data_IF_944878309547
#
_entry.id   IF_944878309547
#
_cell.length_a   1.000
_cell.length_b   1.000
_cell.length_c   1.000
_cell.angle_alpha   90.00
_cell.angle_beta   90.00
_cell.angle_gamma   90.00
#
_symmetry.space_group_name_H-M   'P 1'
#
loop_
_entity.id
_entity.type
_entity.pdbx_description
1 polymer ?
#
# COMPACT_ATOMS: atom_id res chain seq x y z
N UNK A 1 -5.68 -6.41 8.53
CA UNK A 1 -4.79 -5.30 7.36
C UNK A 1 -5.40 -3.88 7.34
N UNK A 2 -4.46 -2.54 7.26
CA UNK A 2 -4.89 -1.37 7.17
C UNK A 2 -4.58 -0.63 6.20
N UNK A 3 -5.76 -0.22 5.11
CA UNK A 3 -4.83 0.39 4.19
C UNK A 3 -5.67 2.00 3.63
N UNK A 4 -4.83 2.45 3.17
CA UNK A 4 -5.64 3.70 2.09
C UNK A 4 -6.53 3.47 1.17
N UNK A 5 -7.91 4.40 1.11
CA UNK A 5 -8.90 4.05 0.29
C UNK A 5 -8.45 4.31 -1.28
N UNK A 6 -7.09 3.82 -1.63
CA UNK A 6 -6.16 4.26 -3.23
C UNK A 6 -6.21 3.10 -3.77
N UNK A 7 -6.33 2.50 -5.03
CA UNK A 7 -6.69 1.81 -5.65
C UNK A 7 -5.30 0.84 -5.84
N UNK A 8 -4.26 1.62 -5.94
CA UNK A 8 -3.06 1.22 -6.02
C UNK A 8 -2.22 0.73 -4.48
N UNK A 9 -2.87 0.89 -3.62
CA UNK A 9 -2.46 1.00 -2.38
C UNK A 9 -2.85 -0.80 -1.94
N UNK A 10 -4.61 -0.69 -1.70
CA UNK A 10 -5.74 -1.51 -1.76
C UNK A 10 -5.27 -3.24 -2.54
N UNK A 11 -4.84 -2.96 -3.30
CA UNK A 11 -5.40 -4.11 -4.44
C UNK A 11 -4.31 -5.15 -4.36
N UNK A 12 -3.09 -4.72 -4.19
CA UNK A 12 -1.98 -5.79 -3.36
C UNK A 12 -2.06 -6.85 -2.60
N UNK A 13 -2.30 -5.69 -1.16
CA UNK A 13 -3.14 -6.10 0.07
C UNK A 13 -4.06 -7.36 -0.20
N UNK A 14 -5.52 -6.97 -1.15
CA UNK A 14 -6.54 -8.05 -1.38
C UNK A 14 -5.75 -8.88 -1.61
N UNK A 15 -4.99 -8.89 -3.07
CA UNK A 15 -4.40 -10.21 -3.24
C UNK A 15 -3.35 -11.07 -2.47
N UNK A 16 -3.03 -10.00 -1.56
CA UNK A 16 -1.68 -10.60 -0.32
C UNK A 16 -3.12 -11.99 0.27
N UNK A 17 -4.47 -11.07 1.06
CA UNK A 17 -4.86 -11.52 2.03
C UNK A 17 -5.27 -13.06 1.13
N UNK A 18 -6.15 -12.49 0.25
CA UNK A 18 -7.29 -14.02 -0.40
C UNK A 18 -5.96 -14.89 -0.21
N UNK A 19 -4.53 -15.10 -1.10
CA UNK A 19 -3.47 -15.86 -0.80
C UNK A 19 -3.20 -16.30 -0.30
N UNK A 20 -3.00 -15.87 0.91
CA UNK A 20 -2.69 -16.05 2.38
C UNK A 20 -3.94 -17.11 3.27
N UNK A 21 -5.43 -16.51 3.03
CA UNK A 21 -6.18 -17.74 2.98
C UNK A 21 -6.22 -19.05 2.56
N UNK A 22 -6.02 -19.03 1.10
CA UNK A 22 -5.88 -20.22 -0.09
C UNK A 22 -4.93 -21.21 0.57
N UNK A 23 -3.54 -20.34 1.17
CA UNK A 23 -2.56 -21.09 1.64
C UNK A 23 -3.02 -21.81 2.90
N UNK A 24 -3.74 -21.03 3.30
CA UNK A 24 -3.74 -21.22 5.58
C UNK A 24 -5.36 -21.08 5.38
N UNK A 25 -6.19 -22.10 5.11
CA UNK A 25 -8.01 -21.99 5.45
C UNK A 25 -8.46 -22.04 7.22
N UNK A 26 -7.05 -22.13 7.80
CA UNK A 26 -7.05 -21.96 9.54
C UNK A 26 -7.31 -20.34 9.54
N UNK A 27 -6.51 -19.31 8.64
CA UNK A 27 -6.93 -18.14 9.23
C UNK A 27 -7.74 -16.94 8.66
N UNK A 28 -8.42 -15.95 9.31
CA UNK A 28 -8.80 -14.86 8.89
C UNK A 28 -8.26 -13.43 8.37
N UNK A 29 -8.69 -13.16 7.77
CA UNK A 29 -7.80 -11.67 7.17
C UNK A 29 -9.49 -10.58 7.22
N UNK A 30 -9.02 -9.89 8.27
CA UNK A 30 -9.72 -8.08 7.61
C UNK A 30 -9.04 -7.18 7.45
N UNK A 31 -9.46 -6.35 6.16
CA UNK A 31 -8.74 -5.25 5.87
C UNK A 31 -10.05 -4.15 5.98
N UNK A 32 -9.23 -3.37 6.72
CA UNK A 32 -10.18 -1.89 7.08
C UNK A 32 -9.57 -1.11 6.09
N UNK A 33 -10.64 -0.22 5.66
CA UNK A 33 -10.32 1.18 4.50
C UNK A 33 -11.26 1.54 4.77
N UNK A 34 -11.28 2.79 3.85
CA UNK A 34 -12.03 4.19 3.48
C UNK A 34 -13.24 3.49 2.72
N UNK A 35 -14.82 3.94 2.55
CA UNK A 35 -15.88 3.71 2.26
C UNK A 35 -15.53 3.62 0.11
N UNK A 36 -14.98 4.85 -0.29
CA UNK A 36 -14.70 5.13 -1.53
C UNK A 36 -14.53 3.60 -2.52
N UNK A 37 -13.54 2.70 -1.90
CA UNK A 37 -13.06 1.50 -2.63
C UNK A 37 -13.74 0.43 -2.03
N UNK A 38 -14.81 0.38 -1.33
CA UNK A 38 -15.33 -1.02 -0.69
C UNK A 38 -15.75 -2.01 -1.88
N UNK A 39 -16.79 -1.31 -2.78
CA UNK A 39 -17.27 -2.39 -4.19
C UNK A 39 -16.15 -2.92 -4.54
N UNK A 40 -15.26 -2.04 -4.68
CA UNK A 40 -14.35 -2.35 -5.90
C UNK A 40 -13.37 -3.19 -4.99
N UNK A 41 -13.28 -3.27 -3.80
CA UNK A 41 -12.15 -4.18 -2.81
C UNK A 41 -12.94 -5.82 -3.01
N UNK A 42 -13.91 -5.48 -3.03
CA UNK A 42 -15.12 -6.51 -2.78
C UNK A 42 -15.30 -7.36 -3.70
N UNK A 43 -15.68 -6.98 -5.14
CA UNK A 43 -15.63 -7.53 -6.45
C UNK A 43 -13.78 -8.23 -6.72
N UNK A 44 -12.84 -7.81 -6.11
CA UNK A 44 -11.55 -8.04 -6.70
C UNK A 44 -11.64 -9.42 -5.94
N UNK A 45 -12.14 -9.16 -4.61
CA UNK A 45 -11.77 -10.57 -3.94
C UNK A 45 -12.53 -11.82 -4.60
N UNK A 46 -13.29 -11.55 -4.95
CA UNK A 46 -14.56 -12.57 -5.81
C UNK A 46 -13.56 -13.14 -6.87
N UNK A 47 -12.85 -12.96 -7.55
CA UNK A 47 -11.81 -12.76 -8.75
C UNK A 47 -11.03 -14.28 -7.98
N UNK A 48 -10.79 -14.38 -6.70
CA UNK A 48 -9.51 -15.30 -6.42
C UNK A 48 -10.11 -16.37 -5.89
N UNK A 49 -11.91 -16.45 -5.74
CA UNK A 49 -12.43 -17.27 -5.16
C UNK A 49 -13.48 -18.42 -6.14
N UNK A 50 -13.36 -19.34 -6.12
CA UNK A 50 -14.19 -20.04 -7.30
C UNK A 50 -15.68 -19.92 -6.80
N UNK A 51 -17.00 -19.98 -7.35
CA UNK A 51 -18.60 -20.61 -6.79
C UNK A 51 -18.41 -21.22 -6.18
N UNK A 52 -19.48 -20.89 -4.86
CA UNK A 52 -19.33 -22.04 -3.93
C UNK A 52 -17.80 -22.04 -2.98
N UNK A 53 -16.86 -21.59 -2.77
CA UNK A 53 -15.58 -21.40 -1.94
C UNK A 53 -16.15 -20.63 -0.72
N UNK A 54 -16.32 -21.91 0.19
CA UNK A 54 -16.12 -20.99 1.69
C UNK A 54 -15.47 -20.44 2.31
N UNK A 55 -14.06 -20.55 1.72
CA UNK A 55 -12.77 -19.54 2.04
C UNK A 55 -12.78 -17.93 2.27
N UNK A 56 -14.00 -18.37 0.90
CA UNK A 56 -13.73 -16.34 0.99
C UNK A 56 -14.99 -15.71 1.98
N UNK A 57 -15.40 -16.64 2.74
CA UNK A 57 -15.66 -16.24 4.00
C UNK A 57 -14.99 -15.70 5.43
N UNK A 58 -13.24 -16.04 5.11
CA UNK A 58 -12.53 -15.73 5.51
C UNK A 58 -11.63 -14.11 5.52
N UNK A 59 -12.06 -14.12 4.38
CA UNK A 59 -11.59 -12.51 3.65
C UNK A 59 -13.06 -10.89 4.28
N UNK A 60 -12.63 -10.29 5.05
CA UNK A 60 -13.87 -9.68 5.57
C UNK A 60 -13.17 -7.83 4.66
N UNK A 61 -13.96 -7.46 4.44
CA UNK A 61 -13.18 -5.84 3.66
C UNK A 61 -14.15 -4.89 4.85
N UNK A 62 -13.74 -4.08 5.18
CA UNK A 62 -14.71 -3.31 6.11
C UNK A 62 -14.52 -2.09 5.82
N UNK A 63 -15.24 -0.83 5.44
CA UNK A 63 -15.31 0.85 5.59
C UNK A 63 -15.42 0.75 6.83
N UNK A 64 -14.20 1.71 7.30
CA UNK A 64 -14.46 2.59 8.85
C UNK A 64 -14.87 3.69 8.73
N UNK A 65 -15.06 4.08 7.31
CA UNK A 65 -15.74 6.05 6.70
C UNK A 65 -16.66 5.77 5.68
N UNK A 66 -17.59 6.44 5.83
CA UNK A 66 -18.30 6.79 4.45
C UNK A 66 -17.77 7.21 3.56
N UNK A 67 -18.48 7.10 1.98
CA UNK A 67 -18.00 7.56 0.77
C UNK A 67 -17.48 9.12 0.86
N UNK A 68 -16.64 10.03 0.25
CA UNK A 68 -16.34 11.13 0.27
C UNK A 68 -15.31 11.52 -0.82
N UNK A 69 -15.60 11.87 -2.00
CA UNK A 69 -14.49 12.46 -3.05
C UNK A 69 -13.70 13.14 -2.80
N UNK A 70 -13.90 14.24 -1.64
CA UNK A 70 -12.41 15.15 -1.12
C UNK A 70 -11.67 14.75 -0.60
N UNK A 71 -10.54 13.99 -1.23
CA UNK A 71 -9.31 13.04 -0.59
C UNK A 71 -8.62 13.61 0.42
N UNK A 72 -8.57 15.05 -0.10
CA UNK A 72 -7.91 16.14 1.21
C UNK A 72 -8.53 16.30 2.43
N UNK A 73 -9.48 15.82 2.56
CA UNK A 73 -10.34 15.83 3.62
C UNK A 73 -10.77 14.42 4.65
N UNK A 74 -10.61 13.42 3.35
CA UNK A 74 -10.86 12.14 4.03
C UNK A 74 -9.69 11.19 3.82
N UNK A 75 -8.75 11.25 3.39
CA UNK A 75 -7.42 10.92 4.00
C UNK A 75 -6.93 10.70 5.10
N UNK A 76 -6.85 12.03 6.38
CA UNK A 76 -6.60 12.38 7.08
C UNK A 76 -7.44 11.82 7.92
N UNK A 77 -8.45 11.50 8.04
CA UNK A 77 -9.37 10.66 9.14
C UNK A 77 -9.17 9.06 9.11
N UNK A 78 -8.55 8.35 7.65
CA UNK A 78 -8.47 7.26 7.77
C UNK A 78 -7.39 6.74 8.89
N UNK A 79 -6.79 6.78 9.42
CA UNK A 79 -5.60 6.46 10.42
C UNK A 79 -6.62 6.46 11.60
N UNK A 80 -7.14 7.54 11.89
CA UNK A 80 -7.88 7.19 13.14
C UNK A 80 -9.18 6.14 13.23
N UNK A 81 -9.89 6.19 12.18
CA UNK A 81 -10.99 5.51 11.99
C UNK A 81 -10.79 4.13 11.99
N UNK A 82 -9.40 3.77 11.52
CA UNK A 82 -8.89 2.18 11.49
C UNK A 82 -8.48 1.71 12.43
N UNK A 83 -7.63 2.54 13.36
CA UNK A 83 -7.63 2.23 14.73
C UNK A 83 -9.02 2.11 15.87
N UNK A 84 -9.79 2.69 15.89
CA UNK A 84 -11.09 2.45 16.37
C UNK A 84 -11.61 1.43 16.51
N UNK A 85 -11.78 1.06 14.75
CA UNK A 85 -12.14 -0.56 14.67
C UNK A 85 -11.49 -1.89 15.20
N UNK A 86 -10.08 -1.36 14.51
CA UNK A 86 -8.62 -2.39 15.64
C UNK A 86 -9.10 -2.27 16.90
N UNK A 87 -9.34 -1.88 17.64
CA UNK A 87 -9.28 -1.65 19.10
C UNK A 87 -10.93 -2.52 19.36
N UNK A 88 -11.81 -2.21 19.00
CA UNK A 88 -13.20 -2.97 18.41
C UNK A 88 -12.48 -4.48 18.78
N UNK A 89 -12.04 -4.55 17.58
CA UNK A 89 -11.60 -6.52 16.72
C UNK A 89 -10.40 -6.74 18.04
N UNK A 90 -9.61 -6.18 18.70
CA UNK A 90 -8.46 -6.35 19.85
C UNK A 90 -9.45 -6.71 20.78
N UNK A 91 -10.95 -6.09 21.27
CA UNK A 91 -11.71 -6.36 22.28
C UNK A 91 -13.23 -7.48 22.11
N UNK A 92 -12.48 -7.84 20.79
CA UNK A 92 -13.26 -9.07 19.69
C UNK A 92 -14.75 -8.51 20.22
N UNK A 93 -15.25 -7.30 19.81
CA UNK A 93 -16.69 -6.52 19.87
C UNK A 93 -16.87 -7.12 18.18
N UNK A 94 -18.17 -7.12 18.14
CA UNK A 94 -18.34 -7.39 17.11
C UNK A 94 -18.69 -5.55 16.08
N UNK A 95 -18.02 -5.42 14.80
CA UNK A 95 -18.14 -5.00 14.31
C UNK A 95 -18.90 -4.54 12.94
N UNK A 96 -19.24 -3.20 12.56
CA UNK A 96 -20.18 -2.83 11.77
C UNK A 96 -19.57 -2.47 10.59
N UNK A 97 -19.66 -2.53 9.22
CA UNK A 97 -18.96 -1.61 8.18
C UNK A 97 -20.33 -0.66 8.17
N UNK A 98 -19.51 0.32 7.91
CA UNK A 98 -20.45 1.55 7.66
C UNK A 98 -20.90 1.88 6.39
N UNK A 99 -20.18 1.36 5.20
CA UNK A 99 -20.80 1.43 3.89
C UNK A 99 -21.60 0.36 3.42
N UNK A 100 -21.51 -0.93 3.70
CA UNK A 100 -22.47 -1.72 3.64
C UNK A 100 -23.67 -2.01 4.67
N UNK A 101 -23.38 -1.85 6.18
CA UNK A 101 -24.29 -1.95 6.72
C UNK A 101 -24.31 -3.23 7.78
N UNK A 102 -23.19 -4.00 7.44
CA UNK A 102 -23.24 -5.42 7.40
C UNK A 102 -22.36 -5.68 9.17
N UNK A 103 -22.64 -6.43 9.69
CA UNK A 103 -22.28 -6.94 11.41
C UNK A 103 -21.56 -8.22 11.08
N UNK A 104 -20.33 -8.14 11.46
CA UNK A 104 -19.16 -9.19 11.53
C UNK A 104 -19.10 -9.65 12.91
N UNK A 105 -19.19 -10.81 13.11
CA UNK A 105 -19.21 -11.28 14.20
C UNK A 105 -17.31 -11.04 14.59
N UNK A 106 -17.26 -11.63 16.13
CA UNK A 106 -16.02 -11.28 16.52
C UNK A 106 -15.04 -12.16 15.99
N UNK A 107 -14.15 -12.00 16.02
CA UNK A 107 -13.01 -13.58 15.00
C UNK A 107 -12.03 -13.37 16.64
N UNK A 108 -11.08 -14.13 16.91
CA UNK A 108 -9.83 -14.01 17.95
C UNK A 108 -9.19 -13.40 17.31
N UNK A 109 -8.86 -12.66 18.55
CA UNK A 109 -7.64 -11.78 18.62
C UNK A 109 -6.77 -11.81 17.42
N UNK A 110 -6.03 -10.76 16.68
CA UNK A 110 -5.30 -10.46 15.51
C UNK A 110 -4.05 -10.88 16.68
N UNK A 111 -2.86 -11.70 15.50
CA UNK A 111 -1.77 -12.01 15.78
C UNK A 111 -0.50 -11.28 15.09
N UNK A 112 -1.11 -10.71 14.00
CA UNK A 112 -0.43 -9.60 13.27
C UNK A 112 -1.40 -8.52 12.67
N UNK A 113 -0.71 -7.20 12.30
CA UNK A 113 -1.49 -5.94 11.70
C UNK A 113 -0.12 -6.18 10.44
N UNK A 114 -1.27 -5.63 9.37
CA UNK A 114 -0.31 -5.24 8.20
C UNK A 114 -0.99 -4.08 7.77
N UNK A 115 -0.34 -2.89 8.18
CA UNK A 115 -0.38 -1.00 7.67
C UNK A 115 0.24 -0.77 6.80
N UNK A 116 -0.60 -0.56 5.61
CA UNK A 116 0.13 0.49 4.81
C UNK A 116 0.82 1.25 5.40
N UNK A 117 2.32 1.69 4.60
CA UNK A 117 2.63 2.90 5.46
C UNK A 117 1.98 4.22 5.49
N UNK A 118 1.26 4.32 4.57
CA UNK A 118 1.01 6.01 4.95
C UNK A 118 -0.58 6.18 6.13
N UNK A 119 -0.69 4.88 6.56
CA UNK A 119 -1.58 4.88 7.72
C UNK A 119 -0.64 4.39 9.50
N UNK A 120 -0.10 6.04 9.72
CA UNK A 120 0.39 6.14 10.83
C UNK A 120 -0.27 4.96 12.31
N UNK A 121 0.05 4.17 12.23
CA UNK A 121 -1.11 3.16 13.43
C UNK A 121 0.41 2.62 14.39
N UNK A 122 1.72 2.08 14.32
CA UNK A 122 2.26 1.46 14.65
C UNK A 122 2.54 1.57 15.80
N UNK A 123 2.78 2.83 16.62
CA UNK A 123 2.67 3.20 17.71
C UNK A 123 1.32 3.02 18.77
N UNK A 124 0.39 3.35 18.06
CA UNK A 124 -0.75 3.08 18.17
C UNK A 124 -1.52 2.21 18.53
N UNK A 125 -1.53 0.88 17.86
CA UNK A 125 -1.28 -0.42 17.52
C UNK A 125 -0.74 -1.21 18.76
N UNK A 126 0.77 -0.97 18.77
CA UNK A 126 1.55 -1.42 20.19
C UNK A 126 1.12 -1.14 21.59
N UNK A 127 1.06 0.38 21.65
CA UNK A 127 -0.14 0.79 23.01
C UNK A 127 -1.58 -0.48 22.96
N UNK A 128 -2.06 -0.95 22.33
CA UNK A 128 -3.40 -1.46 22.52
C UNK A 128 -2.98 -3.07 22.49
N UNK A 129 -1.91 -3.55 21.61
CA UNK A 129 -1.39 -4.66 21.85
C UNK A 129 -0.05 -4.81 21.82
N UNK A 130 0.91 -4.86 22.80
CA UNK A 130 2.11 -4.76 22.76
C UNK A 130 2.28 -5.96 22.12
N UNK A 131 2.08 -7.15 21.73
CA UNK A 131 2.34 -8.48 21.55
C UNK A 131 2.33 -8.84 20.14
N UNK A 132 1.39 -7.93 19.77
CA UNK A 132 0.90 -7.93 18.05
C UNK A 132 2.09 -7.92 17.61
N UNK A 133 2.20 -8.67 16.41
CA UNK A 133 3.34 -8.52 15.26
C UNK A 133 2.96 -6.99 14.64
N UNK A 134 3.69 -6.18 14.31
CA UNK A 134 3.04 -4.90 13.17
C UNK A 134 4.06 -4.79 12.14
N UNK A 135 3.55 -5.23 10.70
CA UNK A 135 3.92 -4.94 9.54
C UNK A 135 3.96 -3.85 8.89
N UNK A 136 5.06 -3.10 8.60
CA UNK A 136 4.43 -1.78 7.37
C UNK A 136 4.07 -3.18 5.68
N UNK A 137 3.38 -2.07 5.21
CA UNK A 137 3.13 -2.55 3.79
C UNK A 137 3.47 -1.59 3.02
N UNK A 138 4.57 -1.88 1.85
CA UNK A 138 4.26 -0.73 0.78
C UNK A 138 4.46 -1.60 -0.74
N UNK A 139 3.50 -0.62 -1.66
CA UNK A 139 2.88 -0.94 -2.61
C UNK A 139 3.75 -0.22 -4.01
N UNK A 140 4.89 0.59 -3.47
CA UNK A 140 5.69 0.86 -4.11
C UNK A 140 7.23 0.49 -4.45
N UNK A 141 7.69 0.52 -5.75
CA UNK A 141 9.11 -0.13 -5.98
C UNK A 141 9.38 0.57 -4.77
N UNK A 142 10.52 -0.78 -4.84
CA UNK A 142 11.68 -1.06 -3.87
C UNK A 142 12.96 1.03 -3.55
N UNK A 143 13.31 0.32 -4.89
CA UNK A 143 13.93 1.80 -5.21
C UNK A 143 13.42 2.87 -4.49
N UNK A 144 12.04 3.62 -5.05
CA UNK A 144 11.36 4.27 -4.87
C UNK A 144 11.01 4.77 -3.52
N UNK A 145 10.78 3.53 -2.28
CA UNK A 145 10.52 3.50 -0.98
C UNK A 145 12.02 3.78 -0.33
N UNK A 146 13.01 3.30 -0.73
CA UNK A 146 14.35 3.37 -0.12
C UNK A 146 14.65 5.06 -0.35
N UNK A 147 13.77 5.62 -1.57
CA UNK A 147 14.25 6.99 -1.85
C UNK A 147 13.48 8.44 -1.14
N UNK A 148 12.11 7.65 -1.23
CA UNK A 148 11.22 8.65 -0.58
C UNK A 148 11.20 8.48 1.36
N UNK A 149 11.52 7.56 1.99
CA UNK A 149 11.41 6.96 3.26
C UNK A 149 12.58 6.03 3.89
N UNK A 150 13.38 5.45 3.07
CA UNK A 150 14.28 4.91 3.44
C UNK A 150 15.62 5.90 4.00
N UNK A 151 16.94 5.07 4.43
CA UNK A 151 17.71 5.80 5.60
C UNK A 151 18.29 6.38 4.71
N UNK A 152 19.45 7.99 5.06
CA UNK A 152 20.53 8.36 4.29
C UNK A 152 21.53 7.72 3.45
N UNK A 153 22.02 6.53 4.34
CA UNK A 153 23.33 5.80 3.68
C UNK A 153 22.43 4.85 2.76
N UNK A 154 21.41 4.53 2.28
CA UNK A 154 21.19 4.24 1.07
C UNK A 154 20.12 5.31 -0.11
N UNK A 155 20.86 6.58 -0.01
CA UNK A 155 20.12 7.60 -0.98
C UNK A 155 19.07 8.12 -0.56
N UNK A 156 17.72 7.67 1.00
CA UNK A 156 17.19 7.66 1.35
C UNK A 156 17.21 9.01 1.83
N UNK A 157 15.89 10.01 2.05
CA UNK A 157 15.73 11.27 2.86
C UNK A 157 15.73 10.91 4.59
N UNK A 158 15.97 9.75 4.92
CA UNK A 158 16.03 9.87 6.85
C UNK A 158 14.69 10.48 7.21
N UNK A 159 15.53 10.82 8.77
CA UNK A 159 14.23 11.46 9.67
C UNK A 159 14.54 12.89 9.91
N UNK A 160 13.03 13.00 8.27
CA UNK A 160 12.76 14.72 8.26
C UNK A 160 12.56 15.56 9.35
N UNK A 161 11.89 14.64 10.27
CA UNK A 161 11.21 15.40 11.10
C UNK A 161 12.10 16.04 12.18
N UNK A 162 13.22 15.00 12.04
CA UNK A 162 14.33 15.43 13.66
C UNK A 162 15.51 16.09 13.37
N UNK A 163 15.29 16.40 11.77
CA UNK A 163 16.45 17.33 11.02
C UNK A 163 15.81 19.06 11.08
N UNK A 164 14.52 18.85 10.29
CA UNK A 164 13.61 20.07 10.64
C UNK A 164 13.69 20.77 12.20
N UNK A 165 13.35 19.86 13.08
CA UNK A 165 13.77 20.12 14.45
C UNK A 165 14.82 21.35 14.81
N UNK A 166 15.80 20.53 14.66
CA UNK A 166 17.15 20.58 14.41
C UNK A 166 17.74 22.05 13.74
N UNK A 167 17.63 22.36 12.60
CA UNK A 167 17.26 23.29 11.56
C UNK A 167 16.70 24.49 11.99
N UNK A 168 15.96 24.45 12.40
CA UNK A 168 14.53 24.97 13.06
C UNK A 168 15.20 25.88 14.24
N UNK A 169 15.69 24.97 15.34
CA UNK A 169 15.99 25.36 16.90
C UNK A 169 17.63 26.43 16.40
N UNK A 170 18.49 26.07 15.21
CA UNK A 170 19.60 26.76 14.70
C UNK A 170 19.45 27.72 14.40
N UNK A 171 18.29 28.06 13.51
CA UNK A 171 18.12 28.82 12.37
C UNK A 171 16.80 30.07 12.74
N UNK A 172 15.93 29.86 13.53
CA UNK A 172 14.86 30.62 14.12
C UNK A 172 13.70 30.32 12.77
N UNK A 173 13.97 29.86 11.60
CA UNK A 173 12.74 29.29 10.89
C UNK A 173 12.06 28.25 11.12
N UNK A 174 11.03 28.30 10.37
CA UNK A 174 9.68 27.37 11.00
C UNK A 174 10.55 26.40 10.87
N UNK A 175 9.98 24.74 10.88
CA UNK A 175 10.00 23.83 10.77
C UNK A 175 9.38 23.30 9.24
N UNK A 176 7.97 23.90 9.52
CA UNK A 176 7.15 23.16 8.38
C UNK A 176 8.14 24.13 7.12
N UNK A 177 8.26 24.93 7.06
CA UNK A 177 9.11 25.61 5.92
C UNK A 177 10.62 24.52 5.70
N UNK A 178 11.25 24.14 6.76
CA UNK A 178 12.16 23.54 6.57
C UNK A 178 12.02 21.67 5.88
N UNK A 179 11.15 21.29 6.76
CA UNK A 179 10.36 20.12 6.54
C UNK A 179 9.73 19.77 5.09
N UNK A 180 9.04 20.67 3.75
CA UNK A 180 9.31 21.30 2.64
C UNK A 180 9.96 21.01 2.05
N UNK A 181 11.45 21.78 2.05
CA UNK A 181 12.25 21.81 1.60
C UNK A 181 13.44 20.52 1.90
N UNK A 182 13.09 19.83 3.12
CA UNK A 182 13.78 18.62 2.86
C UNK A 182 12.82 17.58 2.42
N UNK A 183 11.53 17.60 2.28
CA UNK A 183 10.88 16.70 1.15
C UNK A 183 10.92 16.26 -0.08
N UNK A 184 11.22 18.18 -0.68
CA UNK A 184 11.72 18.19 -2.25
C UNK A 184 13.01 19.04 -1.98
N UNK A 185 14.38 18.10 -1.84
CA UNK A 185 15.06 18.97 -2.36
C UNK A 185 15.85 19.05 -3.85
N UNK A 186 16.02 20.27 -4.19
CA UNK A 186 16.77 20.63 -5.80
C UNK A 186 17.85 21.40 -5.66
N UNK A 187 18.80 20.85 -5.08
CA UNK A 187 20.23 21.35 -4.66
C UNK A 187 21.35 20.95 -5.72
N UNK A 188 20.83 20.30 -6.88
CA UNK A 188 21.30 19.46 -7.98
C UNK A 188 22.73 18.27 -7.45
N UNK A 189 21.90 17.70 -6.18
CA UNK A 189 22.80 16.99 -5.80
C UNK A 189 22.53 15.48 -6.23
N UNK A 190 24.06 15.21 -6.67
CA UNK A 190 24.15 13.25 -7.94
C UNK A 190 24.05 12.36 -6.33
N UNK A 191 22.50 11.66 -6.04
CA UNK A 191 22.52 10.52 -5.33
C UNK A 191 22.55 8.98 -5.96
N UNK A 192 22.82 8.10 -5.44
CA UNK A 192 23.03 6.81 -5.40
C UNK A 192 22.14 5.56 -4.63
N UNK A 193 21.02 5.62 -5.42
CA UNK A 193 20.08 4.85 -5.07
C UNK A 193 20.32 3.48 -5.42
N UNK A 194 20.08 2.44 -4.67
CA UNK A 194 19.92 0.83 -5.09
C UNK A 194 18.72 0.93 -5.73
N UNK A 195 19.88 -0.07 -6.88
CA UNK A 195 19.00 0.01 -8.29
C UNK A 195 18.03 0.78 -9.56
N UNK A 196 18.44 2.01 -8.84
CA UNK A 196 19.18 2.99 -10.12
C UNK A 196 20.24 3.38 -10.43
N UNK A 197 20.25 4.02 -11.91
CA UNK A 197 21.05 4.73 -12.21
C UNK A 197 21.31 6.04 -11.34
N UNK A 198 22.58 6.58 -11.74
CA UNK A 198 23.10 8.10 -10.55
C UNK A 198 21.68 9.06 -11.21
N UNK A 199 21.28 9.65 -10.58
CA UNK A 199 20.50 11.07 -10.74
C UNK A 199 20.28 11.72 -9.90
N UNK A 200 20.25 12.96 -10.63
CA UNK A 200 20.03 14.00 -9.65
C UNK A 200 18.69 14.48 -8.69
N UNK A 201 18.53 14.88 -7.34
CA UNK A 201 18.08 15.27 -6.27
C UNK A 201 16.28 15.52 -7.25
N UNK A 202 16.33 16.88 -8.17
CA UNK A 202 15.31 17.46 -8.59
C UNK A 202 14.48 15.96 -9.61
N UNK A 203 15.40 15.50 -10.26
CA UNK A 203 14.74 14.58 -11.18
C UNK A 203 13.58 13.46 -10.48
N UNK A 204 13.59 13.18 -9.09
CA UNK A 204 12.38 12.69 -8.99
C UNK A 204 11.58 13.42 -8.58
N UNK A 205 11.30 14.72 -8.79
CA UNK A 205 9.84 15.41 -8.68
C UNK A 205 9.55 16.71 -9.59
N UNK A 206 9.40 15.79 -10.68
CA UNK A 206 9.58 16.76 -11.80
C UNK A 206 8.13 17.36 -11.95
N UNK A 207 7.12 17.26 -10.91
CA UNK A 207 5.90 17.68 -10.88
C UNK A 207 5.33 19.11 -10.03
N UNK A 208 5.09 19.78 -10.52
CA UNK A 208 4.64 20.85 -10.25
C UNK A 208 3.37 20.61 -8.75
N UNK A 209 3.57 21.21 -7.68
CA UNK A 209 2.40 20.63 -6.79
C UNK A 209 1.83 22.07 -6.39
N UNK A 210 0.55 21.69 -6.51
CA UNK A 210 -0.26 23.03 -5.24
C UNK A 210 0.58 23.16 -4.07
N UNK A 211 0.13 23.90 -3.19
CA UNK A 211 0.17 24.65 -1.70
C UNK A 211 -0.06 23.16 -0.69
N UNK A 212 -1.61 22.67 -0.74
CA UNK A 212 -2.04 22.39 0.17
C UNK A 212 -1.99 20.84 -0.31
N UNK A 213 -1.61 20.30 -1.50
CA UNK A 213 -1.03 19.15 -2.23
C UNK A 213 -0.10 18.67 -1.25
N UNK A 214 1.23 19.39 -1.70
CA UNK A 214 2.17 19.54 -0.99
C UNK A 214 2.24 19.41 0.49
N UNK A 215 1.69 19.57 1.34
CA UNK A 215 1.11 19.85 2.63
C UNK A 215 0.90 18.03 3.13
N UNK A 216 0.09 17.57 2.00
CA UNK A 216 -0.22 16.03 2.32
C UNK A 216 0.61 15.37 2.28
N UNK A 217 1.27 15.57 0.87
CA UNK A 217 2.67 14.40 0.58
C UNK A 217 3.87 15.11 1.83
N UNK A 218 3.90 15.99 1.97
CA UNK A 218 5.06 16.08 3.48
C UNK A 218 4.53 15.44 4.54
N UNK A 219 3.00 15.21 4.69
CA UNK A 219 2.94 14.37 6.14
C UNK A 219 3.08 13.01 5.81
N UNK A 220 2.48 12.72 4.69
CA UNK A 220 2.72 10.98 4.93
C UNK A 220 4.18 10.53 4.32
N UNK A 221 5.25 11.47 4.02
CA UNK A 221 6.62 10.98 3.81
C UNK A 221 7.32 10.98 5.26
N UNK A 222 6.50 12.15 6.25
CA UNK A 222 7.15 11.55 7.75
C UNK A 222 6.92 10.34 8.56
N UNK A 223 5.50 10.38 8.32
CA UNK A 223 4.57 9.21 8.31
C UNK A 223 4.87 7.82 8.31
N UNK A 224 5.56 8.07 6.74
CA UNK A 224 6.14 6.07 6.05
C UNK A 224 7.21 6.01 6.91
N UNK A 225 8.20 7.63 6.79
CA UNK A 225 9.39 6.46 7.11
C UNK A 225 9.43 6.48 8.67
N UNK A 226 8.37 7.21 9.77
CA UNK A 226 8.06 6.22 11.14
C UNK A 226 7.79 5.01 11.08
N UNK A 227 6.45 4.64 9.78
CA UNK A 227 6.09 3.41 10.09
C UNK A 227 7.23 2.47 9.75
N UNK A 228 7.96 2.67 8.61
CA UNK A 228 9.42 1.36 8.34
C UNK A 228 10.06 1.49 9.51
N UNK A 229 10.33 2.58 9.86
CA UNK A 229 11.38 2.83 11.21
C UNK A 229 10.69 1.93 12.72
N UNK A 230 9.32 2.20 13.03
CA UNK A 230 8.79 1.64 14.39
C UNK A 230 8.02 0.13 14.12
N UNK A 231 8.02 -0.75 12.73
CA UNK A 231 7.20 -1.88 12.49
C UNK A 231 8.36 -2.90 12.64
N UNK A 232 8.04 -4.06 12.84
CA UNK A 232 8.89 -5.22 13.61
C UNK A 232 9.10 -5.92 12.06
N UNK A 233 8.80 -5.43 10.81
CA UNK A 233 9.31 -5.68 9.60
C UNK A 233 8.64 -5.01 8.32
N UNK A 234 9.05 -5.47 7.42
CA UNK A 234 8.17 -4.50 5.59
C UNK A 234 7.85 -6.27 4.76
N UNK A 235 6.67 -5.77 4.29
CA UNK A 235 6.27 -6.36 3.66
C UNK A 235 6.53 -5.71 2.24
N UNK A 236 6.93 -6.01 1.25
CA UNK A 236 6.60 -5.27 -0.36
C UNK A 236 6.04 -6.27 -1.52
N UNK A 237 5.46 -6.02 -2.25
CA UNK A 237 4.85 -6.37 -3.64
C UNK A 237 5.98 -6.40 -4.37
N UNK A 238 6.98 -5.89 -4.79
CA UNK A 238 8.54 -5.97 -5.01
C UNK A 238 8.74 -7.14 -5.15
N UNK A 239 9.93 -7.73 -6.80
CA UNK A 239 10.38 -8.83 -7.16
C UNK A 239 11.85 -8.97 -7.49
N UNK A 240 12.56 -9.45 -7.21
CA UNK A 240 14.27 -9.83 -7.35
C UNK A 240 14.26 -9.89 -8.37
N UNK A 241 13.26 -10.86 -9.53
CA UNK A 241 13.58 -10.57 -11.14
C UNK A 241 14.05 -8.53 -11.68
N UNK A 242 13.48 -7.90 -10.91
CA UNK A 242 13.06 -6.79 -11.34
C UNK A 242 14.39 -5.66 -10.31
N UNK A 243 14.04 -5.93 -8.76
CA UNK A 243 14.77 -5.00 -8.28
C UNK A 243 15.33 -5.43 -7.51
N UNK A 244 16.63 -6.34 -7.33
CA UNK A 244 17.70 -7.47 -6.94
C UNK A 244 18.36 -6.25 -6.33
N UNK A 245 19.12 -5.19 -6.50
CA UNK A 245 19.45 -4.19 -6.16
C UNK A 245 18.95 -3.85 -4.84
N UNK A 246 17.57 -3.23 -4.63
CA UNK A 246 16.89 -2.45 -4.05
C UNK A 246 16.39 -3.51 -3.13
N UNK A 247 16.26 -4.65 -3.17
CA UNK A 247 15.52 -5.61 -2.34
C UNK A 247 17.02 -6.02 -1.44
N UNK A 248 18.28 -6.03 -2.04
CA UNK A 248 19.39 -6.38 -0.93
C UNK A 248 19.70 -5.42 -0.51
N UNK A 249 19.35 -4.07 -0.44
CA UNK A 249 19.75 -3.38 0.45
C UNK A 249 18.89 -2.99 1.48
N UNK A 250 17.53 -2.82 1.22
CA UNK A 250 16.32 -3.14 2.04
C UNK A 250 16.68 -4.38 3.06
N UNK A 251 17.21 -5.72 2.69
CA UNK A 251 16.98 -6.79 3.32
C UNK A 251 18.33 -6.75 4.56
N UNK A 252 19.66 -6.03 3.97
CA UNK A 252 20.84 -5.59 4.44
C UNK A 252 20.31 -4.98 6.00
N UNK A 253 19.85 -3.69 5.10
CA UNK A 253 19.57 -2.77 6.11
C UNK A 253 18.72 -3.36 7.22
N UNK A 254 17.32 -3.75 7.31
CA UNK A 254 15.98 -4.61 8.51
C UNK A 254 17.00 -5.24 9.17
N UNK A 255 18.01 -6.58 8.22
CA UNK A 255 18.64 -7.07 9.04
C UNK A 255 19.84 -6.64 9.91
N UNK A 256 20.38 -5.33 9.94
CA UNK A 256 20.78 -4.66 10.76
C UNK A 256 20.02 -4.30 11.80
N UNK A 257 18.99 -4.50 11.64
CA UNK A 257 18.14 -3.51 13.08
C UNK A 257 17.60 -5.15 13.84
N UNK A 258 17.51 -5.74 13.19
CA UNK A 258 16.94 -7.32 14.07
C UNK A 258 15.82 -7.27 13.32
N UNK A 259 15.35 -6.84 12.18
CA UNK A 259 14.22 -6.99 11.15
C UNK A 259 14.16 -7.78 9.81
N UNK A 260 13.04 -8.34 9.59
CA UNK A 260 12.39 -8.84 8.20
C UNK A 260 12.22 -8.06 7.25
N UNK A 261 12.46 -8.36 5.76
CA UNK A 261 11.75 -8.22 4.54
C UNK A 261 11.53 -9.25 3.98
N UNK A 262 10.07 -9.20 4.15
CA UNK A 262 9.31 -10.05 3.55
C UNK A 262 8.79 -9.55 1.76
N UNK A 263 9.15 -10.59 0.62
CA UNK A 263 8.96 -10.44 -0.67
C UNK A 263 8.15 -11.22 -0.98
N UNK A 264 6.98 -10.27 -1.41
CA UNK A 264 5.96 -11.09 -1.38
C UNK A 264 5.40 -11.26 -2.99
N UNK A 265 5.96 -10.54 -3.68
CA UNK A 265 5.58 -10.10 -5.28
C UNK A 265 5.80 -11.21 -6.48
N UNK A 266 5.50 -10.85 -7.44
CA UNK A 266 4.48 -9.82 -8.27
C UNK A 266 3.15 -10.23 -7.56
N UNK A 267 2.08 -9.64 -6.82
CA UNK A 267 0.67 -9.85 -6.76
C UNK A 267 0.03 -9.61 -7.46
N UNK A 268 0.16 -10.35 -8.56
CA UNK A 268 -0.75 -10.47 -10.02
C UNK A 268 -0.71 -11.76 -10.24
N UNK A 269 -2.60 -12.25 -10.46
CA UNK A 269 -2.66 -13.26 -11.15
C UNK A 269 -1.38 -13.68 -11.85
N UNK A 270 -0.63 -14.57 -11.81
CA UNK A 270 0.08 -15.44 -12.40
C UNK A 270 -0.21 -16.30 -12.77
N UNK A 271 0.34 -16.75 -14.02
CA UNK A 271 -0.17 -18.12 -14.59
C UNK A 271 0.23 -19.31 -13.45
N UNK A 272 -1.27 -20.63 -14.24
CA UNK A 272 -0.90 -21.69 -13.16
C UNK A 272 -1.63 -21.98 -12.35
N UNK A 273 -2.67 -21.39 -12.10
CA UNK A 273 -3.85 -21.19 -11.18
C UNK A 273 -5.09 -21.65 -11.51
N UNK A 274 -6.04 -22.55 -11.03
CA UNK A 274 -7.28 -22.44 -11.34
C UNK A 274 -7.94 -21.20 -11.70
N UNK A 275 -7.41 -20.24 -10.58
CA UNK A 275 -8.39 -18.67 -10.72
C UNK A 275 -7.87 -17.85 -11.64
N UNK A 276 -6.67 -18.30 -12.71
CA UNK A 276 -6.95 -17.14 -13.82
C UNK A 276 -7.58 -17.01 -14.87
N UNK A 277 -8.16 -18.30 -15.05
CA UNK A 277 -9.74 -18.33 -16.16
C UNK A 277 -10.81 -17.43 -15.19
N UNK A 278 -11.13 -17.98 -13.85
CA UNK A 278 -11.95 -16.81 -13.51
C UNK A 278 -11.48 -15.59 -13.43
N UNK A 279 -10.24 -15.16 -12.92
CA UNK A 279 -9.44 -13.74 -13.03
C UNK A 279 -10.11 -12.95 -14.17
N UNK A 280 -9.11 -13.94 -14.99
CA UNK A 280 -9.88 -13.28 -16.90
C UNK A 280 -11.26 -12.95 -17.07
N UNK A 281 -12.35 -14.29 -16.73
CA UNK A 281 -13.54 -14.16 -17.35
C UNK A 281 -14.49 -13.01 -16.14
N UNK A 282 -13.77 -13.12 -15.12
CA UNK A 282 -14.18 -11.74 -13.86
C UNK A 282 -13.88 -10.32 -14.50
N UNK A 283 -12.64 -10.43 -15.05
CA UNK A 283 -12.68 -8.78 -15.20
C UNK A 283 -13.29 -8.57 -16.94
N UNK A 284 -13.02 -9.59 -17.73
CA UNK A 284 -14.05 -9.16 -18.77
C UNK A 284 -15.41 -8.88 -18.11
N UNK A 285 -16.13 -9.25 -17.14
CA UNK A 285 -17.34 -9.30 -16.72
C UNK A 285 -17.17 -7.95 -16.06
N UNK A 286 -16.61 -7.31 -15.41
CA UNK A 286 -16.47 -6.38 -14.78
C UNK A 286 -17.23 -5.01 -15.82
N UNK A 287 -16.38 -4.99 -16.74
CA UNK A 287 -16.80 -4.03 -17.99
C UNK A 287 -17.79 -4.39 -18.83
N UNK A 288 -18.62 -2.85 -19.03
CA UNK A 288 -19.67 -3.14 -19.65
C UNK A 288 -19.27 -3.04 -21.42
N UNK A 289 -18.24 -2.70 -21.70
CA UNK A 289 -17.06 -3.06 -23.23
C UNK A 289 -16.32 -4.25 -23.04
N UNK A 290 -16.63 -5.18 -21.91
CA UNK A 290 -15.14 -6.81 -22.06
C UNK A 290 -15.71 -7.54 -23.12
N UNK A 291 -16.55 -7.70 -23.77
CA UNK A 291 -16.99 -8.35 -24.87
C UNK A 291 -15.96 -8.19 -25.89
N UNK A 292 -16.40 -6.61 -26.20
CA UNK A 292 -15.84 -5.47 -27.05
C UNK A 292 -14.87 -5.50 -26.94
N UNK A 293 -13.60 -5.41 -26.47
CA UNK A 293 -12.26 -5.36 -25.96
C UNK A 293 -11.95 -6.75 -26.40
N UNK A 294 -12.37 -7.30 -25.70
CA UNK A 294 -11.58 -8.68 -26.39
C UNK A 294 -12.14 -9.26 -27.90
N UNK A 295 -12.97 -8.93 -28.51
CA UNK A 295 -13.43 -9.37 -30.06
C UNK A 295 -12.29 -8.19 -31.27
N UNK A 296 -12.05 -6.74 -30.06
CA UNK A 296 -11.28 -5.91 -31.00
C UNK A 296 -9.52 -6.66 -30.63
N UNK A 297 -9.14 -6.88 -29.68
CA UNK A 297 -8.10 -7.65 -29.51
C UNK A 297 -7.92 -9.04 -30.70
N UNK A 298 -8.82 -9.63 -30.38
CA UNK A 298 -9.00 -10.44 -31.14
C UNK A 298 -8.65 -10.40 -32.86
N UNK A 299 -9.43 -9.40 -33.39
CA UNK A 299 -9.36 -9.03 -34.25
C UNK A 299 -8.08 -8.08 -35.04
N UNK A 300 -7.48 -6.88 -33.66
CA UNK A 300 -6.31 -6.70 -34.20
C UNK A 300 -4.72 -7.77 -34.10
N UNK A 301 -4.91 -8.91 -33.93
CA UNK A 301 -4.23 -10.01 -33.37
C UNK A 301 -3.95 -10.45 -35.05
N UNK A 302 -5.65 -10.67 -35.24
CA UNK A 302 -5.59 -11.35 -37.19
C UNK A 302 -4.81 -10.74 -37.89
N UNK A 303 -5.36 -9.08 -38.12
CA UNK A 303 -5.15 -8.10 -39.04
C UNK A 303 -4.40 -7.86 -39.20
N UNK A 304 -3.55 -7.33 -38.06
CA UNK A 304 -1.94 -6.63 -37.37
C UNK A 304 -0.70 -7.53 -37.16
N UNK A 305 -1.11 -8.88 -36.42
CA UNK A 305 -0.68 -10.16 -36.13
C UNK A 305 -0.12 -9.61 -34.38
N UNK A 306 0.89 -10.28 -33.48
CA UNK A 306 1.08 -10.44 -32.45
C UNK A 306 1.90 -9.30 -32.10
N UNK A 307 2.14 -8.30 -31.01
CA UNK A 307 2.59 -7.25 -30.64
C UNK A 307 2.09 -6.06 -31.64
N UNK A 308 0.95 -5.87 -32.31
CA UNK A 308 0.52 -4.62 -33.14
C UNK A 308 -0.23 -3.75 -31.99
N UNK A 309 -0.68 -4.18 -31.27
CA UNK A 309 -1.57 -2.96 -29.89
C UNK A 309 -0.80 -2.37 -29.04
N UNK A 310 -1.10 -1.31 -28.97
CA UNK A 310 -0.64 -0.19 -27.81
C UNK A 310 -1.99 -0.12 -26.83
N UNK A 311 -1.14 -0.91 -25.61
CA UNK A 311 -2.30 -0.41 -24.76
C UNK A 311 -1.66 0.90 -23.55
N UNK A 312 -2.91 1.64 -23.43
CA UNK A 312 -2.10 3.50 -23.07
C UNK A 312 -3.69 3.61 -21.68
N UNK A 313 -2.77 3.45 -20.97
CA UNK A 313 -3.60 3.84 -19.25
C UNK A 313 -3.26 4.64 -18.46
N UNK A 314 -4.06 5.55 -18.09
CA UNK A 314 -3.78 6.52 -17.14
C UNK A 314 -4.61 6.53 -15.83
N UNK A 315 -4.29 6.81 -15.05
CA UNK A 315 -5.45 6.76 -13.65
C UNK A 315 -5.38 8.49 -13.49
N UNK A 316 -6.52 9.23 -13.72
CA UNK A 316 -6.30 10.72 -13.82
C UNK A 316 -6.85 10.70 -11.97
#
# INVERSE_FOLDING_TARGET
MMSLPLWGHLRGLVALACRSVQQRPDIGVTILTGGNIIRKAEAEVTRYFSSGDKFINNVRIIGVLEENPNAVEFLPKITGACLDFYEAIYRQDNVKCIVSGCTFQFWPKPKAVISDIYVESVKSIQAIDPAVINLAWTSMSNSASIRVFGPEELGGQGDICTKARIESENTGKSAKEIEARLCYPEEGKLLQIPGLPPMYDYEFYPQTRTPKLQEVLNHFRMICHDSIRDADGIITAGTSAFEADALNAWRKWEKGRGKELYVVGPLLPINNVPSERLANESEKAVSDKGSKIGEFLERTLLEHSEHSLIYVSSSL
#
